data_IF_014901431425
#
_entry.id   IF_014901431425
#
_cell.length_a   1.000
_cell.length_b   1.000
_cell.length_c   1.000
_cell.angle_alpha   90.00
_cell.angle_beta   90.00
_cell.angle_gamma   90.00
#
_symmetry.space_group_name_H-M   'P 1'
#
loop_
_entity.id
_entity.type
_entity.pdbx_description
1 polymer ?
#
# COMPACT_ATOMS: atom_id res chain seq x y z
N UNK A 1 0.77 10.07 26.33
CA UNK A 1 0.21 9.82 24.65
C UNK A 1 1.77 10.05 23.68
N UNK A 2 1.74 8.92 23.29
CA UNK A 2 2.90 8.71 22.53
C UNK A 2 2.81 9.56 21.31
N UNK A 3 3.87 10.73 21.50
CA UNK A 3 3.16 11.47 19.65
C UNK A 3 3.67 11.07 18.38
N UNK A 4 3.22 10.36 17.87
CA UNK A 4 3.62 9.92 16.75
C UNK A 4 4.51 11.27 15.39
N UNK A 5 5.79 11.08 15.20
CA UNK A 5 5.98 12.53 14.46
C UNK A 5 5.47 11.80 12.87
N UNK A 6 6.33 12.72 11.90
CA UNK A 6 5.84 12.68 11.07
C UNK A 6 7.36 11.82 9.99
N UNK A 7 7.97 11.78 10.54
CA UNK A 7 9.45 10.89 10.32
C UNK A 7 9.32 9.55 10.79
N UNK A 8 8.56 8.63 12.16
CA UNK A 8 7.95 8.05 12.03
C UNK A 8 6.89 7.06 11.22
N UNK A 9 6.33 7.99 10.94
CA UNK A 9 4.90 7.95 9.94
C UNK A 9 5.74 7.14 8.42
N UNK A 10 6.33 8.07 8.47
CA UNK A 10 7.49 7.39 7.61
C UNK A 10 7.93 6.39 7.18
N UNK A 11 8.79 6.20 7.90
CA UNK A 11 9.61 4.88 8.15
C UNK A 11 8.59 3.76 8.63
N UNK A 12 7.43 3.71 8.80
CA UNK A 12 6.31 3.00 9.12
C UNK A 12 5.82 2.38 8.09
N UNK A 13 5.37 3.08 6.96
CA UNK A 13 5.07 3.18 5.73
C UNK A 13 6.08 2.78 4.82
N UNK A 14 7.22 2.82 4.65
CA UNK A 14 8.41 2.32 3.96
C UNK A 14 8.29 0.49 4.73
N UNK A 15 8.47 0.65 5.44
CA UNK A 15 8.23 -1.08 6.16
C UNK A 15 7.33 -1.60 5.79
N UNK A 16 6.44 -1.33 5.35
CA UNK A 16 4.96 -2.20 4.84
C UNK A 16 5.23 -2.36 3.94
N UNK A 17 5.63 -0.78 2.86
CA UNK A 17 5.61 -1.18 1.89
C UNK A 17 6.85 -2.58 1.14
N UNK A 18 8.06 -2.40 1.92
CA UNK A 18 8.67 -3.34 1.80
C UNK A 18 8.38 -4.92 2.11
N UNK A 19 7.69 -4.70 2.73
CA UNK A 19 7.06 -6.11 3.48
C UNK A 19 5.68 -6.31 2.57
N UNK A 20 5.46 -5.85 2.17
CA UNK A 20 4.39 -5.61 0.63
C UNK A 20 5.19 -6.42 -0.70
N UNK A 21 6.04 -5.71 -0.91
CA UNK A 21 6.83 -6.05 -2.13
C UNK A 21 7.44 -7.22 -1.67
N UNK A 22 8.39 -8.16 -0.72
CA UNK A 22 8.77 -9.04 -0.35
C UNK A 22 7.91 -10.25 -0.44
N UNK A 23 6.81 -9.82 -0.03
CA UNK A 23 6.17 -11.43 0.25
C UNK A 23 4.79 -11.36 -0.93
N UNK A 24 4.34 -10.54 -1.54
CA UNK A 24 3.43 -10.29 -2.55
C UNK A 24 3.66 -10.20 -3.88
N UNK A 25 3.40 -11.22 -4.99
CA UNK A 25 3.42 -11.14 -6.20
C UNK A 25 3.67 -9.52 -6.92
N UNK A 26 4.71 -9.46 -7.57
CA UNK A 26 4.85 -8.33 -8.37
C UNK A 26 3.60 -7.62 -9.08
N UNK A 27 3.33 -6.32 -9.11
CA UNK A 27 2.86 -5.76 -9.56
C UNK A 27 1.03 -5.58 -8.45
N UNK A 28 1.38 -5.83 -7.43
CA UNK A 28 0.49 -5.68 -6.09
C UNK A 28 0.36 -4.22 -5.72
N UNK A 29 1.93 -3.59 -5.64
CA UNK A 29 1.96 -2.26 -5.40
C UNK A 29 2.91 -1.83 -6.56
N UNK A 30 1.66 -0.49 -6.55
CA UNK A 30 2.23 0.89 -7.33
C UNK A 30 3.28 1.46 -6.69
N UNK A 31 4.64 2.00 -7.86
CA UNK A 31 5.80 2.68 -7.55
C UNK A 31 5.48 4.08 -7.11
N UNK A 32 5.95 4.34 -6.04
CA UNK A 32 6.21 5.65 -5.27
C UNK A 32 5.65 6.85 -5.80
N UNK A 33 6.61 7.32 -7.32
CA UNK A 33 6.30 8.12 -7.91
C UNK A 33 4.54 7.64 -8.55
N UNK A 34 3.93 6.61 -8.67
CA UNK A 34 2.84 6.80 -9.33
C UNK A 34 1.87 6.42 -8.41
N UNK A 35 2.18 6.64 -7.03
CA UNK A 35 1.26 6.82 -6.04
C UNK A 35 1.31 8.53 -5.82
N UNK A 36 2.21 8.90 -5.69
CA UNK A 36 2.45 10.34 -6.05
C UNK A 36 1.28 11.44 -6.95
N UNK A 37 1.75 10.26 -8.17
CA UNK A 37 0.35 11.21 -8.94
C UNK A 37 -0.82 10.52 -8.93
N UNK A 38 -0.85 9.94 -8.45
CA UNK A 38 -2.29 8.89 -8.50
C UNK A 38 -3.34 9.56 -7.01
N UNK A 39 -2.82 9.71 -5.89
CA UNK A 39 -3.16 9.98 -4.55
C UNK A 39 -2.68 11.15 -3.95
N UNK A 40 -1.12 11.49 -4.18
CA UNK A 40 -0.79 12.61 -3.68
C UNK A 40 0.67 12.09 -2.68
N UNK A 41 1.29 13.39 -1.92
CA UNK A 41 2.54 13.25 -1.87
C UNK A 41 2.19 12.85 -0.34
N UNK A 42 1.34 13.32 0.59
CA UNK A 42 1.01 13.09 1.97
C UNK A 42 1.29 11.85 2.59
N UNK A 43 1.83 11.24 3.58
CA UNK A 43 1.45 10.54 4.30
C UNK A 43 0.48 9.71 4.25
N UNK A 44 -1.18 10.35 4.80
CA UNK A 44 -2.52 9.39 4.10
C UNK A 44 -2.43 9.13 2.63
N UNK A 45 -1.44 9.79 2.25
CA UNK A 45 -2.33 9.81 0.44
C UNK A 45 -1.25 8.26 0.10
N UNK A 46 0.02 8.27 0.54
CA UNK A 46 0.45 6.88 0.61
C UNK A 46 -0.14 5.75 1.19
N UNK A 47 -0.53 6.30 2.67
CA UNK A 47 -1.32 5.11 3.21
C UNK A 47 -2.78 4.52 2.61
N UNK A 48 -3.24 5.34 1.85
CA UNK A 48 -4.28 5.04 0.94
C UNK A 48 -4.29 4.48 -0.33
N UNK A 49 -3.17 4.25 -0.73
CA UNK A 49 -2.23 3.75 -1.81
C UNK A 49 -2.59 2.87 -1.16
N UNK A 50 -1.43 2.08 -0.56
CA UNK A 50 -1.43 1.24 0.17
C UNK A 50 -2.87 -0.25 0.83
N UNK A 51 -3.95 0.72 0.92
CA UNK A 51 -5.21 0.52 1.75
C UNK A 51 -5.76 -0.11 -0.07
N UNK A 52 -5.54 0.54 -0.49
CA UNK A 52 -6.51 0.36 -2.45
C UNK A 52 -5.73 -0.72 -2.64
N UNK A 53 -4.25 -1.17 -2.81
CA UNK A 53 -3.56 -2.45 -3.27
C UNK A 53 -3.73 -3.44 -2.96
N UNK A 54 -3.99 -3.53 -1.21
CA UNK A 54 -4.50 -4.63 -1.18
C UNK A 54 -5.89 -4.99 -1.42
N UNK A 55 -6.41 -3.97 -1.31
CA UNK A 55 -7.94 -4.33 -1.62
C UNK A 55 -8.65 -4.33 -2.86
N UNK A 56 -7.81 -3.97 -3.68
CA UNK A 56 -7.89 -4.39 -5.08
C UNK A 56 -7.22 -5.85 -5.33
N UNK A 57 -6.38 -6.42 -4.55
CA UNK A 57 -5.93 -7.83 -4.81
C UNK A 57 -6.56 -8.41 -3.87
N UNK A 58 -7.50 -7.97 -2.67
CA UNK A 58 -8.31 -9.50 -2.21
C UNK A 58 -9.62 -9.60 -2.85
N UNK A 59 -9.85 -8.49 -3.60
CA UNK A 59 -11.19 -8.71 -4.97
C UNK A 59 -10.75 -9.31 -6.23
N UNK A 60 -9.27 -9.51 -6.97
CA UNK A 60 -9.30 -10.21 -7.63
C UNK A 60 -9.04 -11.82 -6.73
N UNK A 61 -8.41 -12.10 -5.62
CA UNK A 61 -8.05 -13.19 -5.37
C UNK A 61 -10.14 -13.80 -4.86
N UNK A 62 -10.50 -12.87 -4.67
CA UNK A 62 -12.30 -13.44 -4.03
C UNK A 62 -12.59 -13.94 -5.66
N UNK A 63 -12.69 -12.80 -6.72
CA UNK A 63 -13.43 -13.50 -7.58
C UNK A 63 -12.58 -14.39 -8.06
N UNK A 64 -11.83 -14.76 -8.32
CA UNK A 64 -10.77 -16.06 -8.73
C UNK A 64 -11.71 -17.52 -7.83
N UNK A 65 -12.41 -17.16 -6.96
CA UNK A 65 -12.84 -18.47 -6.12
C UNK A 65 -14.44 -18.79 -6.41
N UNK A 66 -14.76 -17.40 -6.95
CA UNK A 66 -15.99 -17.74 -7.41
C UNK A 66 -16.75 -18.88 -8.94
N UNK A 67 -15.00 -18.75 -9.65
CA UNK A 67 -15.24 -19.16 -10.96
C UNK A 67 -15.21 -20.77 -10.71
N UNK A 68 -14.89 -21.48 -9.44
CA UNK A 68 -14.48 -23.35 -9.17
C UNK A 68 -16.03 -24.22 -9.32
#
# INVERSE_FOLDING_TARGET
MMQIDAEDCRAALTIIRRTIEEHCPPGVLPSEEMVNGLYGPRLMDEAAALAAAIVATVEKLTDRGSNE
#
